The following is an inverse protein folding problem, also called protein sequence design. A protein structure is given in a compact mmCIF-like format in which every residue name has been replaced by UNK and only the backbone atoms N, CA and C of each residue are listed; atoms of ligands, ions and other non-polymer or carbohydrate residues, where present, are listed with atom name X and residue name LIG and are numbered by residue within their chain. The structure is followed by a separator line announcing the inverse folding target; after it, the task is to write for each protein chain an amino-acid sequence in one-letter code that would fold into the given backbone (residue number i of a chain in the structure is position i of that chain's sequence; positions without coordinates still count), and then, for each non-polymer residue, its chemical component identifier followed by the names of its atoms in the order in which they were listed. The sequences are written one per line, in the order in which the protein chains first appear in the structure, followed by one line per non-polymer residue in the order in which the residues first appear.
data_IF_730903717691
#
_entry.id   IF_730903717691
#
_cell.length_a   1.000
_cell.length_b   1.000
_cell.length_c   1.000
_cell.angle_alpha   90.00
_cell.angle_beta   90.00
_cell.angle_gamma   90.00
#
_symmetry.space_group_name_H-M   'P 1'
#
loop_
_entity.id
_entity.type
_entity.pdbx_description
1 polymer ?
#
# COMPACT_ATOMS: atom_id res chain seq x y z
N UNK A 1 6.71 22.90 0.69
CA UNK A 1 7.21 22.15 -0.60
C UNK A 1 6.47 20.48 -0.32
N UNK A 2 5.78 20.04 -1.41
CA UNK A 2 5.16 19.54 -1.63
C UNK A 2 6.35 18.42 -1.69
N UNK A 3 6.41 16.79 -1.48
CA UNK A 3 7.62 15.45 -1.22
C UNK A 3 7.18 15.08 -1.88
N UNK A 4 7.74 14.96 -3.49
CA UNK A 4 7.48 13.90 -4.71
C UNK A 4 7.63 12.24 -4.13
N UNK A 5 7.16 11.15 -4.37
CA UNK A 5 7.19 10.45 -4.59
C UNK A 5 8.70 9.51 -5.35
N UNK A 6 8.63 10.56 -6.07
CA UNK A 6 9.89 10.00 -7.28
C UNK A 6 11.15 10.27 -6.27
N UNK A 7 11.32 11.23 -4.83
CA UNK A 7 12.61 11.63 -4.75
C UNK A 7 13.18 10.75 -3.37
N UNK A 8 12.20 10.04 -3.14
CA UNK A 8 12.11 9.40 -1.42
C UNK A 8 11.81 7.92 -1.84
N UNK A 9 11.74 7.31 -2.94
CA UNK A 9 11.18 5.51 -2.72
C UNK A 9 12.38 4.97 -3.42
N UNK A 10 14.05 5.46 -3.12
CA UNK A 10 14.73 5.13 -4.13
C UNK A 10 15.25 3.89 -2.72
N UNK A 11 16.45 3.86 -2.91
CA UNK A 11 17.36 2.85 -2.14
C UNK A 11 18.24 1.80 -2.87
N UNK A 12 19.45 1.35 -1.86
CA UNK A 12 20.17 0.28 -2.48
C UNK A 12 19.51 -1.20 -2.36
N UNK A 13 18.40 -1.77 -1.90
CA UNK A 13 17.88 -2.26 -2.02
C UNK A 13 16.35 -2.34 -3.58
N UNK A 14 16.32 -1.34 -3.46
CA UNK A 14 15.46 -1.46 -4.88
C UNK A 14 13.86 -1.87 -4.93
N UNK A 15 13.35 -1.49 -3.27
CA UNK A 15 11.92 -1.58 -2.61
C UNK A 15 11.24 -0.92 -2.89
N UNK A 16 11.28 0.40 -3.04
CA UNK A 16 10.32 1.50 -3.11
C UNK A 16 9.51 1.09 -3.74
N UNK A 17 8.75 0.48 -4.98
CA UNK A 17 7.65 0.20 -6.10
C UNK A 17 7.16 -0.71 -5.04
N UNK A 18 7.46 -1.56 -4.18
CA UNK A 18 6.94 -2.54 -3.20
C UNK A 18 6.44 -1.66 -2.23
N UNK A 19 6.76 -0.85 -1.47
CA UNK A 19 6.73 -0.36 -0.54
C UNK A 19 4.90 0.78 -1.17
N UNK A 20 5.03 1.32 -2.28
CA UNK A 20 4.05 2.06 -2.82
C UNK A 20 2.87 0.98 -2.76
N UNK A 21 2.93 0.17 -3.57
CA UNK A 21 2.08 -0.83 -4.26
C UNK A 21 1.49 -1.21 -3.26
N UNK A 22 2.05 -1.79 -2.24
CA UNK A 22 1.03 -2.01 -0.72
C UNK A 22 0.41 -0.79 -0.49
N UNK A 23 1.22 0.37 -0.29
CA UNK A 23 0.77 1.34 0.55
C UNK A 23 -0.78 1.57 -0.16
N UNK A 24 -0.60 1.94 -1.46
CA UNK A 24 -2.20 2.06 -2.60
C UNK A 24 -3.43 0.95 -1.68
N UNK A 25 -2.77 -0.17 -1.65
CA UNK A 25 -3.72 -1.08 -1.15
C UNK A 25 -4.37 -1.07 -0.32
N UNK A 26 -3.68 -0.18 0.95
CA UNK A 26 -4.41 0.41 2.45
C UNK A 26 -5.21 0.94 1.88
N UNK A 27 -5.04 2.01 1.41
CA UNK A 27 -6.59 2.54 0.78
C UNK A 27 -8.08 2.22 0.65
N UNK A 28 -7.61 0.70 0.14
CA UNK A 28 -8.93 0.03 -0.05
C UNK A 28 -9.31 -0.96 1.24
N UNK A 29 -8.39 -0.99 2.19
CA UNK A 29 -8.72 -1.24 3.65
C UNK A 29 -9.58 -0.29 4.49
N UNK A 30 -8.95 0.89 4.64
CA UNK A 30 -9.03 2.46 4.93
C UNK A 30 -10.98 2.57 5.03
N UNK A 31 -11.15 2.49 3.57
CA UNK A 31 -12.29 2.89 2.56
C UNK A 31 -13.52 1.77 3.46
N UNK A 32 -13.20 0.17 3.28
CA UNK A 32 -14.02 -0.71 3.96
C UNK A 32 -14.44 -0.11 5.30
N UNK A 33 -13.06 -0.08 6.04
CA UNK A 33 -13.59 0.29 7.42
C UNK A 33 -14.43 1.56 7.93
N UNK A 34 -14.15 2.67 6.72
CA UNK A 34 -14.93 3.83 7.14
C UNK A 34 -16.26 3.34 7.08
N UNK A 35 -16.90 2.96 5.76
CA UNK A 35 -17.90 2.05 5.74
C UNK A 35 -18.23 1.30 6.67
N UNK A 36 -17.65 0.71 7.58
CA UNK A 36 -18.18 -0.26 8.36
C UNK A 36 -18.47 0.70 9.56
N UNK A 37 -17.69 1.73 9.97
CA UNK A 37 -18.10 2.58 10.62
C UNK A 37 -19.14 3.40 11.00
N UNK A 38 -19.00 3.71 9.41
CA UNK A 38 -21.17 4.09 9.45
C UNK A 38 -22.37 3.52 9.25
N UNK A 39 -21.65 2.55 9.21
CA UNK A 39 -22.79 1.36 9.63
C UNK A 39 -23.09 1.53 10.94
N UNK A 40 -22.05 1.04 11.34
CA UNK A 40 -22.69 1.33 13.25
C UNK A 40 -22.72 2.14 13.41
N UNK A 41 -22.18 3.70 13.02
CA UNK A 41 -22.88 4.78 13.28
C UNK A 41 -24.42 4.95 13.18
N UNK A 42 -24.87 4.44 11.88
CA UNK A 42 -26.27 4.05 11.45
C UNK A 42 -27.15 3.69 12.21
N UNK A 43 -26.76 2.58 12.94
CA UNK A 43 -27.23 1.37 13.96
C UNK A 43 -27.66 2.17 15.57
N UNK A 44 -27.07 3.01 15.84
CA UNK A 44 -26.84 3.73 16.49
C UNK A 44 -27.67 4.83 16.32
N UNK A 45 -28.02 5.65 15.57
CA UNK A 45 -28.94 6.46 15.42
C UNK A 45 -30.33 6.06 15.38
N UNK A 46 -30.51 4.62 14.94
CA UNK A 46 -31.75 3.99 15.05
C UNK A 46 -32.30 3.18 15.71
N UNK A 47 -31.46 3.20 16.72
CA UNK A 47 -31.65 2.97 18.38
C UNK A 47 -32.53 4.09 18.71
N UNK A 48 -31.25 5.22 18.69
CA UNK A 48 -32.01 6.56 19.48
C UNK A 48 -33.18 6.92 18.63
N UNK A 49 -33.93 6.85 17.24
CA UNK A 49 -34.65 6.98 16.94
C UNK A 49 -36.11 5.63 17.21
N UNK A 50 -35.91 4.67 17.67
CA UNK A 50 -36.10 3.68 18.31
C UNK A 50 -36.79 3.91 19.72
N UNK A 51 -35.84 4.76 20.74
CA UNK A 51 -36.11 4.55 22.33
C UNK A 51 -36.57 5.88 22.42
N UNK A 52 -36.86 6.94 21.44
CA UNK A 52 -37.02 8.40 21.79
C UNK A 52 -38.74 8.05 20.82
N UNK A 53 -38.58 6.97 19.93
CA UNK A 53 -40.97 6.76 19.81
C UNK A 53 -41.08 6.11 20.73
N UNK A 54 -40.97 5.55 21.33
CA UNK A 54 -41.16 4.54 22.59
C UNK A 54 -41.47 5.42 23.77
N UNK A 55 -40.55 6.59 24.19
CA UNK A 55 -40.67 7.52 25.17
C UNK A 55 -41.68 8.35 24.84
N UNK A 56 -41.84 9.04 23.41
CA UNK A 56 -43.02 9.60 23.02
C UNK A 56 -44.50 9.10 23.26
N UNK A 57 -44.11 7.91 22.92
CA UNK A 57 -45.82 6.80 23.00
C UNK A 57 -46.25 6.96 24.62
N UNK A 58 -45.58 6.39 25.17
CA UNK A 58 -45.16 6.86 26.60
C UNK A 58 -46.24 7.75 27.48
N UNK A 59 -45.10 9.24 26.91
CA UNK A 59 -46.03 10.12 27.55
C UNK A 59 -47.11 10.11 26.83
N UNK A 60 -47.38 10.36 25.67
CA UNK A 60 -48.91 10.21 24.90
C UNK A 60 -49.68 9.27 25.80
N UNK A 61 -49.32 7.88 26.24
CA UNK A 61 -49.97 7.20 27.22
C UNK A 61 -50.40 7.78 28.54
N UNK A 62 -50.05 8.91 28.87
CA UNK A 62 -50.33 9.71 30.27
C UNK A 62 -51.26 10.09 30.50
N UNK A 63 -51.17 10.12 31.97
CA UNK A 63 -52.89 11.07 32.45
C UNK A 63 -53.15 12.11 31.68
N UNK A 64 -54.23 12.29 31.15
CA UNK A 64 -54.88 13.63 29.92
C UNK A 64 -55.21 14.64 30.62
N UNK A 65 -55.47 14.13 32.12
CA UNK A 65 -56.75 15.06 32.76
C UNK A 65 -55.72 15.92 33.92
N UNK A 66 -56.52 17.20 34.36
CA UNK A 66 -55.92 18.00 35.42
C UNK A 66 -54.91 18.70 34.71
N UNK A 67 -54.45 19.57 35.50
CA UNK A 67 -53.44 20.96 35.04
C UNK A 67 -52.49 20.79 34.38
N UNK A 68 -51.68 19.18 34.72
CA UNK A 68 -50.12 18.59 34.39
C UNK A 68 -50.81 18.43 32.84
N UNK A 69 -51.95 18.14 32.28
CA UNK A 69 -52.02 17.28 31.27
C UNK A 69 -50.81 18.05 30.13
N UNK A 70 -50.96 19.28 29.53
CA UNK A 70 -50.34 20.06 28.78
C UNK A 70 -48.65 19.54 29.05
N UNK A 71 -48.38 19.51 29.85
CA UNK A 71 -46.75 19.28 30.24
C UNK A 71 -46.67 17.79 29.09
N UNK A 72 -47.51 16.90 29.26
CA UNK A 72 -47.14 15.08 29.02
C UNK A 72 -46.97 15.97 27.48
N UNK A 73 -48.21 16.59 26.81
CA UNK A 73 -47.73 16.56 25.37
C UNK A 73 -46.90 17.51 25.40
N UNK A 74 -46.49 18.44 25.75
CA UNK A 74 -45.01 18.78 25.41
C UNK A 74 -43.89 17.92 25.06
N UNK A 75 -43.49 17.19 26.10
CA UNK A 75 -42.41 15.84 26.71
C UNK A 75 -43.29 15.02 25.32
N UNK A 76 -44.12 14.66 24.72
CA UNK A 76 -44.64 13.71 23.50
C UNK A 76 -44.15 14.41 22.57
N UNK A 77 -44.61 15.39 22.34
CA UNK A 77 -44.32 16.54 21.18
C UNK A 77 -42.69 16.70 21.10
N UNK A 78 -41.60 16.97 21.75
CA UNK A 78 -40.47 16.84 22.14
C UNK A 78 -39.63 15.78 21.63
N UNK A 79 -39.99 14.63 22.36
CA UNK A 79 -39.57 13.50 22.26
C UNK A 79 -39.95 12.79 20.50
N UNK A 80 -41.12 13.22 20.03
CA UNK A 80 -41.35 12.89 18.18
C UNK A 80 -40.31 13.63 17.29
N UNK A 81 -40.16 14.56 17.63
CA UNK A 81 -39.09 15.64 16.82
C UNK A 81 -37.73 15.36 16.75
N UNK A 82 -37.24 15.36 18.14
CA UNK A 82 -35.84 14.33 18.56
C UNK A 82 -35.78 13.15 17.96
N UNK A 83 -36.99 12.24 17.89
CA UNK A 83 -36.78 10.88 17.25
C UNK A 83 -36.59 10.96 15.55
N UNK A 84 -37.39 11.77 15.26
CA UNK A 84 -37.73 12.21 13.92
C UNK A 84 -35.95 13.04 13.10
N UNK A 85 -35.72 13.45 13.92
CA UNK A 85 -34.03 14.28 13.38
C UNK A 85 -33.04 12.62 13.20
N UNK A 86 -32.89 12.14 14.53
CA UNK A 86 -32.27 10.62 14.92
C UNK A 86 -32.94 9.86 13.17
N UNK A 87 -33.90 9.56 13.42
CA UNK A 87 -34.43 9.07 11.71
C UNK A 87 -33.98 9.68 10.62
N UNK A 88 -33.82 11.22 10.36
CA UNK A 88 -32.76 11.70 9.53
C UNK A 88 -31.62 11.43 9.28
N UNK A 89 -31.10 11.90 10.54
CA UNK A 89 -29.04 11.75 10.34
C UNK A 89 -29.10 9.80 10.34
N UNK A 90 -29.95 9.13 10.28
CA UNK A 90 -29.20 7.54 10.08
C UNK A 90 -29.43 7.55 8.91
N UNK A 91 -30.56 7.92 8.25
CA UNK A 91 -30.95 7.95 6.62
C UNK A 91 -30.24 8.35 5.67
N UNK A 92 -29.29 9.51 6.13
CA UNK A 92 -28.35 10.73 5.87
C UNK A 92 -27.00 9.41 6.09
N UNK A 93 -26.34 9.18 6.58
CA UNK A 93 -25.17 8.46 7.48
C UNK A 93 -25.44 6.89 6.37
N UNK A 94 -26.40 5.95 6.33
CA UNK A 94 -26.96 5.05 5.60
C UNK A 94 -26.45 5.36 3.84
N UNK A 95 -27.04 6.76 3.66
CA UNK A 95 -26.37 7.15 1.69
C UNK A 95 -24.92 7.59 2.34
N UNK A 96 -24.23 7.65 2.72
CA UNK A 96 -23.23 7.98 2.96
C UNK A 96 -22.30 6.59 3.00
N UNK A 97 -22.99 5.64 3.84
CA UNK A 97 -22.11 4.16 3.55
C UNK A 97 -22.34 3.71 2.24
N UNK A 98 -23.58 3.97 1.52
CA UNK A 98 -23.83 3.72 0.03
C UNK A 98 -22.23 4.09 -1.04
N UNK A 99 -22.25 5.40 -0.94
CA UNK A 99 -21.06 6.44 -1.58
C UNK A 99 -19.61 5.56 -1.63
N UNK A 100 -18.87 5.45 0.04
CA UNK A 100 -18.23 4.65 0.26
C UNK A 100 -17.94 3.93 -0.20
N UNK A 101 -18.65 2.91 0.41
CA UNK A 101 -18.76 1.60 -0.48
C UNK A 101 -18.46 1.07 -2.21
N UNK A 102 -19.66 2.19 -2.89
CA UNK A 102 -19.32 2.34 -4.28
C UNK A 102 -17.95 2.70 -4.63
N UNK A 103 -17.07 3.87 -3.87
CA UNK A 103 -16.00 4.28 -4.05
C UNK A 103 -14.84 3.17 -3.63
N UNK A 104 -14.97 2.27 -2.67
CA UNK A 104 -13.85 0.73 -2.31
C UNK A 104 -14.19 0.53 -3.92
N UNK A 105 -15.66 -0.17 -3.94
CA UNK A 105 -15.54 -1.38 -4.94
C UNK A 105 -15.03 -0.75 -6.59
N UNK A 106 -14.72 0.61 -6.99
CA UNK A 106 -14.27 1.67 -7.76
C UNK A 106 -12.86 1.68 -7.36
N UNK A 107 -12.21 1.85 -6.50
CA UNK A 107 -10.81 1.49 -6.02
C UNK A 107 -10.52 0.35 -6.27
N UNK A 108 -11.24 -0.87 -5.86
CA UNK A 108 -10.49 -1.98 -6.30
C UNK A 108 -10.82 -2.76 -7.39
N UNK A 109 -11.05 -1.74 -8.70
CA UNK A 109 -11.23 -1.99 -10.07
C UNK A 109 -9.59 -1.34 -10.47
N UNK A 110 -9.80 -0.22 -9.90
CA UNK A 110 -8.55 0.84 -10.31
C UNK A 110 -7.18 -0.31 -9.75
N UNK A 111 -7.18 -0.64 -8.47
CA UNK A 111 -5.93 -1.40 -8.17
C UNK A 111 -5.44 -2.72 -8.97
N UNK A 112 -6.78 -2.62 -10.00
CA UNK A 112 -6.50 -3.41 -10.40
C UNK A 112 -5.61 -3.81 -11.48
N UNK A 113 -6.47 -2.29 -12.47
CA UNK A 113 -6.09 -1.68 -13.53
C UNK A 113 -4.38 -1.74 -13.40
N UNK A 114 -4.11 -0.84 -12.33
CA UNK A 114 -2.71 -0.63 -11.87
C UNK A 114 -1.58 -1.74 -12.08
N UNK A 115 -1.93 -2.83 -11.31
CA UNK A 115 -1.36 -4.03 -11.43
C UNK A 115 -0.74 -4.54 -12.82
N UNK A 116 -1.30 -4.20 -13.68
CA UNK A 116 -1.56 -4.59 -15.24
C UNK A 116 -0.52 -3.77 -15.61
N UNK A 117 -0.77 -2.18 -15.70
CA UNK A 117 -0.35 -1.25 -16.23
C UNK A 117 1.04 -1.12 -15.56
N UNK A 118 1.37 -1.34 -14.35
CA UNK A 118 2.81 -1.71 -13.70
C UNK A 118 3.67 -2.58 -13.82
N UNK A 119 2.66 -3.90 -14.55
CA UNK A 119 3.70 -5.18 -14.78
C UNK A 119 4.99 -4.74 -14.96
N UNK A 120 5.35 -4.53 -15.67
CA UNK A 120 6.47 -3.80 -16.70
C UNK A 120 7.42 -3.34 -15.73
N UNK A 121 6.96 -2.15 -15.19
CA UNK A 121 7.91 -1.67 -14.04
C UNK A 121 8.33 -2.76 -12.76
N UNK A 122 7.57 -3.52 -12.28
CA UNK A 122 7.97 -4.65 -11.25
C UNK A 122 8.63 -5.50 -11.95
N UNK A 123 8.60 -6.38 -13.33
CA UNK A 123 9.87 -6.58 -13.73
C UNK A 123 10.98 -5.96 -14.02
N UNK A 124 11.13 -4.70 -13.87
CA UNK A 124 12.74 -4.24 -14.31
C UNK A 124 12.84 -4.16 -12.96
N UNK A 125 12.05 -3.84 -11.40
CA UNK A 125 12.75 -4.02 -10.18
C UNK A 125 13.06 -4.94 -9.56
N UNK A 126 12.16 -6.41 -10.21
CA UNK A 126 13.19 -7.71 -9.86
C UNK A 126 14.32 -8.21 -10.76
N UNK A 127 14.32 -7.20 -12.08
CA UNK A 127 15.92 -7.26 -13.53
C UNK A 127 16.34 -6.49 -12.53
N UNK A 128 16.70 -5.66 -11.38
CA UNK A 128 17.84 -4.44 -11.40
C UNK A 128 18.17 -5.51 -10.07
N UNK A 129 17.24 -5.78 -9.40
CA UNK A 129 17.53 -6.60 -7.82
C UNK A 129 18.32 -8.09 -8.13
N UNK A 130 18.06 -8.68 -9.67
CA UNK A 130 19.18 -10.22 -9.90
C UNK A 130 20.02 -9.43 -10.21
N UNK A 131 20.18 -8.77 -11.06
CA UNK A 131 21.90 -8.85 -11.54
C UNK A 131 22.78 -7.67 -10.48
N UNK A 132 21.65 -7.06 -9.55
CA UNK A 132 22.83 -6.25 -8.58
C UNK A 132 23.65 -6.99 -8.12
N UNK A 133 22.39 -8.69 -7.44
CA UNK A 133 22.69 -9.72 -6.84
C UNK A 133 24.27 -10.64 -7.37
N UNK A 134 23.81 -10.88 -8.79
CA UNK A 134 24.49 -11.26 -10.01
C UNK A 134 26.25 -10.59 -10.35
N UNK A 135 26.27 -9.43 -9.73
CA UNK A 135 27.36 -8.92 -10.34
C UNK A 135 27.87 -8.78 -9.51
N UNK A 136 27.41 -8.23 -8.03
CA UNK A 136 27.98 -8.47 -6.90
C UNK A 136 28.90 -9.75 -6.53
N UNK A 137 28.61 -11.07 -6.87
CA UNK A 137 29.08 -12.17 -6.80
C UNK A 137 29.93 -12.32 -7.68
N UNK A 138 29.97 -12.05 -9.18
CA UNK A 138 30.82 -11.95 -10.12
C UNK A 138 32.11 -11.19 -9.79
N UNK A 139 32.22 -9.62 -9.49
CA UNK A 139 32.87 -9.20 -8.55
C UNK A 139 34.14 -9.68 -7.67
N UNK A 140 33.06 -10.67 -6.54
CA UNK A 140 33.86 -11.43 -5.47
C UNK A 140 34.83 -12.52 -6.04
N UNK A 141 34.28 -13.10 -7.07
CA UNK A 141 34.89 -14.08 -8.07
C UNK A 141 35.99 -13.52 -8.60
N UNK A 142 36.08 -12.54 -9.50
CA UNK A 142 36.75 -11.64 -9.80
C UNK A 142 38.33 -11.22 -9.00
N UNK A 143 37.64 -10.72 -7.93
CA UNK A 143 38.79 -10.00 -6.86
C UNK A 143 39.46 -11.80 -6.24
N UNK A 144 38.40 -12.61 -6.27
CA UNK A 144 39.38 -13.89 -5.72
C UNK A 144 40.15 -14.41 -6.82
N UNK A 145 39.91 -14.92 -8.06
CA UNK A 145 41.03 -15.30 -8.89
C UNK A 145 41.88 -14.06 -9.28
N UNK A 146 42.04 -12.71 -8.83
CA UNK A 146 43.15 -12.26 -8.51
C UNK A 146 44.03 -12.07 -7.36
N UNK A 147 43.63 -12.55 -6.39
CA UNK A 147 44.46 -13.14 -5.06
C UNK A 147 45.31 -14.44 -5.41
N UNK A 148 44.13 -15.18 -5.77
CA UNK A 148 44.61 -16.86 -6.39
C UNK A 148 45.86 -16.96 -7.45
N UNK A 149 45.83 -15.65 -8.32
CA UNK A 149 47.09 -15.58 -9.30
C UNK A 149 48.34 -15.20 -8.47
N UNK A 150 48.15 -13.85 -7.93
CA UNK A 150 49.21 -13.27 -6.99
C UNK A 150 49.90 -14.05 -6.13
N UNK A 151 49.34 -15.12 -5.35
CA UNK A 151 49.86 -15.84 -4.52
C UNK A 151 50.66 -16.98 -5.04
N UNK A 152 50.20 -17.70 -6.50
CA UNK A 152 50.96 -18.40 -7.05
C UNK A 152 52.43 -17.95 -7.73
N UNK A 153 51.81 -16.55 -7.93
CA UNK A 153 53.05 -15.70 -8.16
C UNK A 153 54.06 -15.17 -7.52
N UNK A 154 53.80 -15.16 -6.24
CA UNK A 154 54.72 -15.03 -4.88
C UNK A 154 55.65 -16.40 -4.53
N UNK A 155 54.63 -17.60 -4.90
CA UNK A 155 54.75 -19.36 -4.87
C UNK A 155 56.13 -19.20 -5.53
N UNK A 156 56.47 -18.76 -6.84
CA UNK A 156 57.31 -19.39 -7.60
C UNK A 156 56.77 -20.87 -8.74
N UNK A 157 55.14 -20.62 -8.18
CA UNK A 157 54.46 -21.76 -8.72
C UNK A 157 55.12 -21.83 -10.55
N UNK A 158 54.87 -23.36 -11.09
CA UNK A 158 54.87 -23.87 -12.40
C UNK A 158 54.48 -22.65 -13.53
N UNK A 159 55.46 -22.77 -14.59
CA UNK A 159 54.92 -21.52 -15.62
C UNK A 159 53.38 -22.23 -16.40
N UNK A 160 53.08 -23.85 -16.52
CA UNK A 160 51.52 -24.15 -16.89
C UNK A 160 50.75 -23.61 -15.47
N UNK A 161 50.62 -23.97 -14.37
CA UNK A 161 49.91 -23.43 -12.91
C UNK A 161 49.58 -21.99 -13.56
N UNK A 162 50.70 -20.91 -13.53
CA UNK A 162 50.28 -19.40 -13.99
C UNK A 162 49.63 -19.51 -14.96
N UNK A 163 49.54 -20.00 -15.96
CA UNK A 163 48.89 -19.84 -17.52
C UNK A 163 47.75 -20.12 -16.98
N UNK A 164 47.32 -21.45 -16.44
CA UNK A 164 45.90 -21.97 -16.04
C UNK A 164 45.01 -20.98 -15.21
N UNK A 165 46.00 -19.91 -14.36
CA UNK A 165 45.02 -19.13 -13.13
C UNK A 165 44.92 -17.76 -14.07
N UNK A 166 46.14 -17.57 -14.66
CA UNK A 166 45.47 -16.21 -15.64
C UNK A 166 44.61 -16.55 -16.50
N UNK A 167 44.26 -17.57 -17.25
CA UNK A 167 43.17 -17.87 -17.92
C UNK A 167 41.95 -17.92 -17.48
N UNK A 168 41.69 -18.21 -15.91
CA UNK A 168 40.88 -18.13 -14.92
C UNK A 168 40.72 -16.95 -14.53
N UNK A 169 41.50 -15.91 -13.99
CA UNK A 169 41.31 -14.91 -14.10
C UNK A 169 40.53 -13.78 -15.29
N UNK A 170 41.53 -13.79 -16.33
CA UNK A 170 40.75 -13.14 -17.46
C UNK A 170 39.26 -14.13 -17.72
N UNK A 171 39.32 -15.00 -17.50
CA UNK A 171 37.65 -15.74 -17.63
C UNK A 171 36.68 -14.97 -16.92
N UNK A 172 36.66 -14.63 -15.51
CA UNK A 172 35.98 -14.41 -14.60
C UNK A 172 35.99 -12.49 -14.89
N UNK A 173 37.41 -11.75 -15.37
CA UNK A 173 36.83 -10.59 -15.48
C UNK A 173 36.32 -10.05 -17.01
N UNK A 174 36.06 -10.86 -17.53
CA UNK A 174 35.30 -10.69 -18.86
C UNK A 174 33.88 -11.42 -18.44
N UNK A 175 33.67 -12.10 -17.78
CA UNK A 175 32.02 -12.10 -17.52
C UNK A 175 31.64 -11.04 -16.20
N UNK A 176 32.50 -10.16 -15.39
CA UNK A 176 31.99 -9.42 -14.15
C UNK A 176 32.13 -8.23 -15.70
N UNK A 177 33.02 -8.00 -16.58
CA UNK A 177 32.58 -6.81 -17.43
C UNK A 177 31.45 -6.65 -18.45
N UNK A 178 30.44 -7.79 -18.72
CA UNK A 178 29.61 -8.50 -19.16
C UNK A 178 28.23 -8.17 -18.26
N UNK A 179 28.62 -8.30 -16.68
CA UNK A 179 27.99 -8.18 -15.64
C UNK A 179 27.57 -6.60 -15.74
N UNK A 180 28.29 -6.02 -15.79
CA UNK A 180 28.38 -4.39 -15.68
C UNK A 180 27.91 -3.51 -17.01
N UNK A 181 27.93 -4.08 -18.05
CA UNK A 181 27.18 -3.43 -19.12
C UNK A 181 25.85 -3.68 -18.77
N UNK A 182 25.66 -5.12 -18.36
CA UNK A 182 24.27 -4.97 -18.03
C UNK A 182 23.68 -4.89 -17.27
N UNK A 183 24.44 -4.35 -16.14
CA UNK A 183 23.56 -4.01 -14.79
C UNK A 183 23.16 -2.12 -15.51
N UNK A 184 24.15 -1.56 -16.33
CA UNK A 184 23.70 -0.04 -16.66
C UNK A 184 22.60 -0.07 -17.61
N UNK A 185 22.54 -0.87 -18.47
CA UNK A 185 21.22 -0.96 -19.19
C UNK A 185 19.63 -1.18 -18.44
N UNK A 186 19.72 -1.96 -17.67
CA UNK A 186 18.89 -2.63 -16.56
C UNK A 186 18.68 -1.39 -15.53
N UNK A 187 19.79 -0.60 -15.00
CA UNK A 187 19.34 0.62 -14.53
C UNK A 187 19.12 1.72 -14.99
N UNK A 188 19.11 2.62 -16.51
CA UNK A 188 18.34 3.54 -17.26
C UNK A 188 17.06 3.08 -17.03
N UNK A 189 16.78 1.92 -17.62
CA UNK A 189 15.03 1.11 -17.44
C UNK A 189 14.41 1.67 -16.45
N UNK A 190 15.12 0.85 -15.23
CA UNK A 190 14.32 0.73 -13.61
C UNK A 190 13.92 2.42 -13.28
N UNK A 191 15.18 3.22 -13.35
CA UNK A 191 14.84 4.65 -13.26
C UNK A 191 14.04 5.50 -13.93
N UNK A 192 14.05 5.08 -15.57
CA UNK A 192 12.93 5.46 -16.19
C UNK A 192 11.81 4.99 -15.54
N UNK A 193 11.71 3.58 -15.46
CA UNK A 193 10.04 3.17 -14.97
C UNK A 193 9.65 3.24 -13.86
N UNK A 194 10.84 3.76 -13.11
CA UNK A 194 10.29 3.66 -11.45
C UNK A 194 9.49 5.46 -11.28
N UNK A 195 10.75 6.39 -12.14
CA UNK A 195 10.10 7.69 -12.28
C UNK A 195 8.38 7.91 -12.51
N UNK A 196 8.06 7.01 -13.48
CA UNK A 196 6.79 6.93 -13.87
C UNK A 196 5.87 7.13 -13.22
N UNK A 197 6.00 5.70 -12.56
CA UNK A 197 5.44 4.83 -11.53
C UNK A 197 5.19 5.37 -10.51
N UNK A 198 5.97 6.10 -9.66
CA UNK A 198 5.97 7.11 -8.40
C UNK A 198 4.78 8.06 -8.53
#
# INVERSE_FOLDING_TARGET
MTVDFSDYFWGDKNNGFDILYHNMKYGLVASKELAEFFRERSNIEENHHKLLSKLAKQAGSSCGQGTFAPVWQLLKNSSEKLSNLHMQMMQRVQELVKDVTKYADELHKKHKMVKEEESGTLETVQAIQSVTLTLHKAKDSYLQKGIEYDKLKKENASSRELEKAEAKLKKAQEDYKNLVEKYGSIKEEFERKMSIAC
#
